data_IF_588848768081
#
_entry.id   IF_588848768081
#
_cell.length_a   1.000
_cell.length_b   1.000
_cell.length_c   1.000
_cell.angle_alpha   90.00
_cell.angle_beta   90.00
_cell.angle_gamma   90.00
#
_symmetry.space_group_name_H-M   'P 1'
#
loop_
_entity.id
_entity.type
_entity.pdbx_description
1 polymer ?
#
# COMPACT_ATOMS: atom_id res chain seq x y z
N UNK A 1 -19.23 15.90 11.04
CA UNK A 1 -18.50 16.47 10.74
C UNK A 1 -18.72 18.23 10.54
N UNK A 2 -19.90 18.20 10.19
CA UNK A 2 -20.92 19.72 9.89
C UNK A 2 -21.15 19.86 11.82
N UNK A 3 -21.22 21.32 12.11
CA UNK A 3 -21.66 21.30 13.39
C UNK A 3 -20.67 21.53 14.33
N UNK A 4 -19.67 20.93 14.09
CA UNK A 4 -18.17 21.05 15.07
C UNK A 4 -17.64 22.53 14.50
N UNK A 5 -17.43 23.26 15.61
CA UNK A 5 -16.40 24.46 15.55
C UNK A 5 -14.95 24.27 14.78
N UNK A 6 -14.95 24.99 14.22
CA UNK A 6 -13.52 24.45 13.75
C UNK A 6 -12.65 24.38 14.24
N UNK A 7 -12.14 22.96 14.74
CA UNK A 7 -10.83 22.09 15.08
C UNK A 7 -9.69 22.23 14.18
N UNK A 8 -8.99 23.49 15.10
CA UNK A 8 -7.77 24.13 14.03
C UNK A 8 -6.25 22.77 14.25
N UNK A 9 -6.10 22.92 12.98
CA UNK A 9 -4.84 21.50 13.36
C UNK A 9 -5.41 20.00 13.28
N UNK A 10 -6.24 19.30 13.17
CA UNK A 10 -7.12 18.10 12.91
C UNK A 10 -7.27 17.54 11.62
N UNK A 11 -6.08 16.65 11.24
CA UNK A 11 -6.54 15.72 10.17
C UNK A 11 -6.97 14.34 10.24
N UNK A 12 -8.01 14.32 9.38
CA UNK A 12 -8.60 12.88 8.92
C UNK A 12 -8.40 12.42 7.72
N UNK A 13 -7.64 11.18 8.06
CA UNK A 13 -7.68 9.88 7.28
C UNK A 13 -8.32 8.60 7.36
N UNK A 14 -9.29 8.37 6.41
CA UNK A 14 -9.66 7.24 6.22
C UNK A 14 -9.23 6.08 5.28
N UNK A 15 -8.95 5.11 5.50
CA UNK A 15 -8.43 4.11 4.56
C UNK A 15 -9.79 2.73 4.14
N UNK A 16 -10.26 2.45 3.30
CA UNK A 16 -11.34 0.99 3.23
C UNK A 16 -10.83 0.20 2.03
N UNK A 17 -10.72 -1.02 1.69
CA UNK A 17 -10.93 -1.92 0.86
C UNK A 17 -12.27 -1.87 0.05
N UNK A 18 -13.67 -1.28 0.57
CA UNK A 18 -14.73 -1.52 -0.56
C UNK A 18 -15.60 -0.07 -0.36
N UNK A 19 -14.48 0.45 -1.34
CA UNK A 19 -15.47 2.20 -1.87
C UNK A 19 -16.26 2.02 -2.22
N UNK A 20 -17.21 1.08 -2.47
CA UNK A 20 -18.24 1.05 -3.14
C UNK A 20 -19.57 1.01 -2.42
N UNK A 21 -18.68 0.82 -0.63
CA UNK A 21 -19.66 0.84 0.43
C UNK A 21 -20.13 2.05 1.46
N UNK A 22 -18.91 3.11 0.84
CA UNK A 22 -18.71 4.68 1.44
C UNK A 22 -19.86 5.36 1.14
N UNK A 23 -20.53 5.80 2.05
CA UNK A 23 -21.73 6.68 2.10
C UNK A 23 -21.42 7.96 1.09
N UNK A 24 -21.89 8.36 0.19
CA UNK A 24 -21.87 9.29 -0.92
C UNK A 24 -21.32 10.94 -0.16
N UNK A 25 -22.23 10.75 0.96
CA UNK A 25 -22.31 11.64 1.94
C UNK A 25 -21.20 12.73 3.20
N UNK A 26 -20.19 11.28 3.06
CA UNK A 26 -19.12 10.85 3.62
C UNK A 26 -18.28 12.02 2.51
N UNK A 27 -18.50 11.85 1.42
CA UNK A 27 -17.12 12.32 0.14
C UNK A 27 -17.55 13.71 -0.10
N UNK A 28 -18.64 14.32 0.10
CA UNK A 28 -19.21 15.53 0.10
C UNK A 28 -18.10 16.55 0.26
N UNK A 29 -17.70 17.36 -0.14
CA UNK A 29 -16.70 18.96 -0.07
C UNK A 29 -16.44 19.33 1.13
N UNK A 30 -15.63 19.50 1.91
CA UNK A 30 -15.45 19.77 3.19
C UNK A 30 -15.40 18.63 3.84
N UNK A 31 -15.86 17.55 4.10
CA UNK A 31 -15.41 16.17 4.66
C UNK A 31 -14.56 15.40 4.05
N UNK A 32 -14.32 14.29 3.63
CA UNK A 32 -13.66 13.21 3.07
C UNK A 32 -13.60 13.59 1.06
N UNK A 33 -13.42 14.74 1.00
CA UNK A 33 -13.44 15.13 -0.67
C UNK A 33 -11.88 15.01 -1.22
N UNK A 34 -10.85 14.65 -0.67
CA UNK A 34 -10.00 14.07 -1.36
C UNK A 34 -9.39 12.36 -1.19
N UNK A 35 -9.85 12.08 -2.55
CA UNK A 35 -10.03 10.65 -3.06
C UNK A 35 -8.49 10.02 -3.17
N UNK A 36 -7.96 8.96 -2.28
CA UNK A 36 -6.49 8.82 -3.53
C UNK A 36 -6.66 7.24 -3.44
N UNK A 37 -6.62 6.56 -4.44
CA UNK A 37 -6.20 5.57 -4.91
C UNK A 37 -4.76 4.66 -4.70
N UNK A 38 -4.43 3.49 -3.63
CA UNK A 38 -3.48 2.99 -3.57
C UNK A 38 -3.29 1.60 -4.03
N UNK A 39 -2.59 2.07 -5.71
CA UNK A 39 -2.46 0.58 -6.48
C UNK A 39 -1.46 -0.32 -5.49
N UNK A 40 -1.31 -1.53 -6.25
CA UNK A 40 -0.33 -2.67 -5.71
C UNK A 40 1.20 -1.90 -6.20
N UNK A 41 2.26 -2.30 -5.20
CA UNK A 41 3.43 -2.30 -5.15
C UNK A 41 4.29 -2.45 -7.16
N UNK A 42 4.48 -1.34 -7.82
CA UNK A 42 5.97 -1.40 -9.04
C UNK A 42 6.63 -2.37 -7.91
N UNK A 43 7.79 -2.73 -9.29
CA UNK A 43 8.88 -3.56 -8.73
C UNK A 43 10.15 -2.47 -8.07
N UNK A 44 10.30 -1.43 -7.97
CA UNK A 44 11.19 -0.82 -7.38
C UNK A 44 10.54 -0.43 -6.00
N UNK A 45 8.93 -0.08 -5.66
CA UNK A 45 8.22 -0.22 -4.58
C UNK A 45 8.48 -1.87 -3.84
N UNK A 46 8.38 -2.42 -4.98
CA UNK A 46 8.74 -4.11 -3.84
C UNK A 46 10.22 -4.31 -3.52
N UNK A 47 11.15 -3.95 -4.39
CA UNK A 47 11.98 -3.92 -3.27
C UNK A 47 12.81 -3.06 -3.01
N UNK A 48 12.17 -1.78 -2.72
CA UNK A 48 12.09 -0.52 -1.22
C UNK A 48 11.52 -1.45 -0.20
N UNK A 49 9.76 -2.30 -0.34
CA UNK A 49 9.31 -2.74 0.79
C UNK A 49 10.09 -4.23 1.37
N UNK A 50 10.87 -4.79 0.57
CA UNK A 50 11.66 -6.20 0.77
C UNK A 50 12.92 -5.79 1.83
N UNK A 51 13.39 -4.51 1.58
CA UNK A 51 14.73 -3.59 2.08
C UNK A 51 13.89 -3.15 3.53
N UNK A 52 12.77 -2.54 3.52
CA UNK A 52 12.10 -2.34 4.51
C UNK A 52 11.40 -2.92 6.23
N UNK A 53 11.61 -3.95 5.41
CA UNK A 53 10.78 -5.41 6.38
C UNK A 53 12.10 -5.66 6.78
N UNK A 54 13.36 -6.11 5.94
CA UNK A 54 14.65 -6.64 6.36
C UNK A 54 15.78 -5.98 6.91
N UNK A 55 15.12 -4.32 7.49
CA UNK A 55 16.05 -3.31 7.88
C UNK A 55 16.65 -3.94 9.39
N UNK A 56 16.06 -4.78 10.19
CA UNK A 56 16.38 -5.06 11.44
C UNK A 56 16.57 -6.67 11.52
N UNK A 57 16.97 -7.30 10.35
CA UNK A 57 17.34 -8.62 10.35
C UNK A 57 18.64 -8.93 9.22
N UNK A 58 19.74 -9.28 9.65
CA UNK A 58 20.55 -9.68 8.93
C UNK A 58 20.77 -10.72 7.87
N UNK A 59 20.79 -10.37 6.52
CA UNK A 59 20.52 -10.81 5.41
C UNK A 59 22.22 -10.97 4.06
N UNK A 60 22.18 -12.52 4.01
CA UNK A 60 23.62 -12.73 3.64
C UNK A 60 23.99 -12.14 2.06
N UNK A 61 24.63 -11.73 1.99
CA UNK A 61 25.33 -10.93 0.39
C UNK A 61 24.72 -11.72 -0.99
N UNK A 62 24.33 -13.28 -0.83
CA UNK A 62 24.11 -13.99 -1.64
C UNK A 62 22.45 -14.13 -2.23
N UNK A 63 22.08 -13.15 -1.17
CA UNK A 63 20.53 -12.98 -1.61
C UNK A 63 20.32 -11.53 -2.54
N UNK A 64 19.62 -11.92 -3.37
CA UNK A 64 19.78 -11.14 -4.51
C UNK A 64 18.10 -10.46 -4.48
N UNK A 65 17.89 -9.23 -3.73
CA UNK A 65 16.50 -8.81 -3.80
C UNK A 65 15.71 -8.46 -5.24
N UNK A 66 16.59 -7.78 -5.78
CA UNK A 66 15.81 -7.94 -6.72
C UNK A 66 15.19 -8.49 -8.34
N UNK A 67 15.64 -10.17 -7.65
CA UNK A 67 15.10 -10.85 -8.32
C UNK A 67 14.18 -11.81 -7.85
N UNK A 68 13.95 -11.28 -6.52
CA UNK A 68 13.00 -11.84 -5.39
C UNK A 68 11.76 -11.17 -5.98
N UNK A 69 11.83 -9.71 -5.87
CA UNK A 69 10.90 -8.52 -6.81
C UNK A 69 10.82 -8.74 -8.13
N UNK A 70 11.40 -9.21 -9.05
CA UNK A 70 10.87 -9.30 -10.68
C UNK A 70 10.06 -11.25 -10.47
N UNK A 71 10.40 -11.76 -9.12
CA UNK A 71 9.23 -12.96 -9.25
C UNK A 71 7.98 -12.72 -8.34
N UNK A 72 7.85 -11.82 -8.01
CA UNK A 72 6.71 -11.58 -7.32
C UNK A 72 5.60 -9.93 -7.77
N UNK A 73 5.46 -10.23 -9.19
CA UNK A 73 4.45 -9.72 -9.94
C UNK A 73 3.27 -9.83 -9.31
N UNK A 74 2.70 -8.49 -8.55
CA UNK A 74 1.46 -8.60 -8.57
C UNK A 74 0.77 -8.76 -6.80
N UNK A 75 1.93 -8.81 -5.94
CA UNK A 75 2.00 -9.25 -4.81
C UNK A 75 1.97 -8.38 -3.88
N UNK A 76 1.05 -8.15 -3.02
CA UNK A 76 0.78 -6.73 -2.06
C UNK A 76 1.81 -6.67 -1.39
N UNK A 77 1.69 -6.00 -0.49
CA UNK A 77 2.97 -5.44 0.79
C UNK A 77 2.97 -6.37 1.61
N UNK A 78 1.74 -7.42 1.86
CA UNK A 78 1.57 -7.89 3.18
C UNK A 78 2.03 -9.44 2.41
N UNK A 79 1.88 -9.91 1.37
CA UNK A 79 2.12 -11.02 0.37
C UNK A 79 3.89 -10.93 0.63
N UNK A 80 4.57 -9.93 0.14
CA UNK A 80 6.09 -9.81 0.82
C UNK A 80 6.85 -10.07 1.97
N UNK A 81 5.49 -9.41 3.06
CA UNK A 81 6.06 -10.10 4.33
C UNK A 81 6.06 -11.06 4.77
N UNK A 82 4.46 -12.29 3.99
CA UNK A 82 4.53 -13.11 4.31
C UNK A 82 6.09 -13.73 3.92
N UNK A 83 6.53 -13.57 2.58
CA UNK A 83 7.50 -14.29 2.04
C UNK A 83 8.52 -14.45 3.59
N UNK A 84 9.19 -12.87 3.78
CA UNK A 84 10.21 -12.51 4.71
C UNK A 84 9.79 -13.24 6.09
N UNK A 85 9.10 -13.23 6.70
CA UNK A 85 8.31 -13.65 7.80
C UNK A 85 8.63 -15.44 8.10
N UNK A 86 8.45 -16.03 6.58
CA UNK A 86 8.97 -17.30 6.30
C UNK A 86 9.98 -17.50 6.32
N UNK A 87 10.34 -16.61 5.39
CA UNK A 87 12.32 -16.92 5.58
C UNK A 87 13.01 -17.06 7.28
N UNK A 88 12.28 -15.70 7.72
CA UNK A 88 12.99 -15.75 9.01
C UNK A 88 12.62 -16.92 9.96
N UNK A 89 11.34 -17.61 10.00
CA UNK A 89 11.08 -18.92 10.51
C UNK A 89 11.60 -19.87 10.35
N UNK A 90 12.38 -20.33 8.61
CA UNK A 90 13.42 -21.07 8.54
C UNK A 90 14.05 -21.27 8.86
N UNK A 91 14.98 -19.73 8.91
CA UNK A 91 16.41 -20.13 9.29
C UNK A 91 16.17 -19.91 11.15
N UNK A 92 15.34 -19.42 11.98
CA UNK A 92 14.97 -19.82 13.29
C UNK A 92 14.85 -21.63 13.58
N UNK A 93 14.04 -21.84 12.94
CA UNK A 93 13.72 -23.45 12.68
C UNK A 93 14.96 -24.72 12.13
N UNK A 94 16.41 -23.75 11.68
CA UNK A 94 17.22 -24.28 10.81
C UNK A 94 18.10 -23.96 12.30
N UNK A 95 18.32 -22.91 13.16
CA UNK A 95 18.83 -22.56 14.34
C UNK A 95 19.04 -23.28 15.25
N UNK A 96 17.61 -23.99 15.63
CA UNK A 96 16.96 -24.78 16.63
C UNK A 96 17.67 -26.40 16.60
N UNK A 97 17.07 -26.61 15.28
CA UNK A 97 17.46 -27.87 15.14
C UNK A 97 19.07 -28.33 15.13
N UNK A 98 20.12 -27.35 14.88
CA UNK A 98 21.60 -27.38 14.50
C UNK A 98 21.72 -27.44 16.09
N UNK A 99 21.41 -26.77 17.05
CA UNK A 99 21.25 -26.55 18.27
C UNK A 99 21.19 -28.00 19.27
N UNK A 100 19.99 -28.42 18.72
CA UNK A 100 18.97 -29.80 19.16
C UNK A 100 20.41 -30.91 18.65
N UNK A 101 21.17 -31.00 17.79
CA UNK A 101 22.06 -31.87 16.98
C UNK A 101 23.43 -31.49 17.93
N UNK A 102 23.65 -30.89 18.19
CA UNK A 102 25.14 -30.03 18.80
C UNK A 102 24.94 -30.61 19.98
N UNK A 103 23.69 -30.73 20.87
CA UNK A 103 23.25 -30.78 22.33
C UNK A 103 23.32 -32.87 22.39
N UNK A 104 22.75 -33.13 21.44
CA UNK A 104 22.76 -34.91 21.79
C UNK A 104 24.02 -35.17 21.26
N UNK A 105 24.97 -34.65 20.67
CA UNK A 105 26.34 -34.94 20.51
C UNK A 105 26.82 -35.08 21.70
N UNK A 106 27.41 -33.71 22.58
CA UNK A 106 27.63 -33.47 23.23
C UNK A 106 27.01 -34.67 24.38
N UNK A 107 25.86 -34.72 24.93
CA UNK A 107 25.37 -35.28 25.68
C UNK A 107 25.59 -36.70 25.40
N UNK A 108 25.89 -37.64 24.32
CA UNK A 108 26.65 -38.61 23.83
C UNK A 108 27.90 -39.13 23.90
N UNK A 109 28.47 -37.66 24.20
CA UNK A 109 30.19 -37.65 24.37
C UNK A 109 30.24 -37.56 26.07
N UNK A 110 29.42 -37.90 27.04
CA UNK A 110 29.25 -37.81 28.15
C UNK A 110 29.65 -36.69 29.22
N UNK A 111 29.37 -35.30 28.13
CA UNK A 111 29.74 -34.24 28.77
C UNK A 111 28.81 -33.66 29.34
N UNK A 112 28.63 -32.99 30.71
CA UNK A 112 27.69 -32.51 31.55
C UNK A 112 27.23 -31.40 30.71
N UNK A 113 26.05 -31.33 30.61
CA UNK A 113 25.65 -29.93 29.62
C UNK A 113 24.79 -28.85 30.87
N UNK A 114 25.80 -28.19 31.58
CA UNK A 114 24.79 -26.57 32.16
C UNK A 114 24.74 -26.12 31.01
N UNK A 115 23.22 -26.23 31.29
CA UNK A 115 22.08 -25.31 30.70
C UNK A 115 22.32 -23.96 30.66
N UNK A 116 23.65 -23.41 31.31
CA UNK A 116 23.83 -22.22 31.61
C UNK A 116 24.92 -21.43 30.70
N UNK A 117 26.24 -21.89 30.41
CA UNK A 117 27.15 -21.67 29.54
C UNK A 117 26.76 -22.09 28.05
N UNK A 118 25.77 -21.80 27.31
CA UNK A 118 25.05 -21.94 26.22
C UNK A 118 24.50 -20.36 25.74
N UNK A 119 24.66 -19.93 26.31
CA UNK A 119 23.99 -18.43 26.11
C UNK A 119 24.69 -17.89 25.68
N UNK A 120 25.84 -17.93 25.59
CA UNK A 120 27.14 -17.08 25.10
C UNK A 120 27.30 -17.67 23.56
N UNK A 121 27.42 -19.23 22.77
CA UNK A 121 27.20 -19.56 21.76
C UNK A 121 26.76 -18.52 20.80
N UNK A 122 27.83 -18.59 19.57
CA UNK A 122 27.20 -17.84 18.63
C UNK A 122 26.49 -18.44 18.11
N UNK A 123 25.22 -17.79 17.55
CA UNK A 123 23.88 -18.23 16.14
C UNK A 123 24.37 -19.03 15.50
N UNK A 124 23.95 -20.18 15.28
CA UNK A 124 24.42 -21.29 14.16
C UNK A 124 23.82 -20.41 12.89
N UNK A 125 22.72 -19.85 12.97
CA UNK A 125 22.57 -19.40 11.88
C UNK A 125 22.32 -17.65 11.68
N UNK A 126 23.09 -17.34 11.75
CA UNK A 126 23.09 -15.74 12.35
C UNK A 126 22.92 -14.76 10.92
N UNK A 127 22.37 -15.39 9.89
CA UNK A 127 21.92 -14.34 8.61
C UNK A 127 21.17 -15.28 7.71
N UNK A 128 20.23 -14.60 7.39
CA UNK A 128 18.97 -14.90 6.16
C UNK A 128 20.19 -15.44 4.77
N UNK A 129 19.88 -16.73 4.50
CA UNK A 129 20.25 -17.06 3.21
C UNK A 129 19.44 -17.62 2.18
N UNK A 130 20.08 -17.50 0.68
CA UNK A 130 19.41 -17.88 -0.37
C UNK A 130 18.87 -18.97 -0.58
N UNK A 131 18.65 -19.79 0.31
CA UNK A 131 18.27 -20.92 0.27
C UNK A 131 16.61 -21.16 1.29
N UNK A 132 16.59 -20.25 2.33
CA UNK A 132 15.47 -19.78 3.14
C UNK A 132 15.01 -18.79 1.84
N UNK A 133 14.58 -18.17 1.51
CA UNK A 133 14.29 -17.45 0.41
C UNK A 133 13.83 -18.46 -0.60
N UNK A 134 14.44 -18.95 -1.23
CA UNK A 134 14.19 -20.24 -1.94
C UNK A 134 12.75 -21.23 -1.24
N UNK A 135 12.75 -21.60 -0.30
CA UNK A 135 11.90 -22.45 0.36
C UNK A 135 10.71 -21.65 1.01
N UNK A 136 10.67 -20.30 1.06
CA UNK A 136 9.76 -19.13 1.35
C UNK A 136 9.00 -18.94 -0.05
N UNK A 137 9.20 -19.01 -1.16
CA UNK A 137 8.67 -18.33 -2.25
C UNK A 137 8.09 -19.85 -2.79
N UNK A 138 8.78 -20.96 -2.15
CA UNK A 138 7.81 -22.28 -2.90
C UNK A 138 6.39 -22.15 -1.78
N UNK A 139 6.09 -21.52 -0.82
CA UNK A 139 4.66 -21.34 -0.37
C UNK A 139 4.13 -19.88 -0.49
N UNK A 140 4.22 -19.26 -1.17
CA UNK A 140 3.67 -17.41 -0.94
C UNK A 140 2.94 -18.11 -2.56
N UNK A 141 1.85 -16.75 -1.97
CA UNK A 141 0.92 -16.57 -3.18
C UNK A 141 0.51 -15.14 -2.91
N UNK A 142 -0.24 -14.91 -4.44
CA UNK A 142 -0.82 -13.36 -3.89
C UNK A 142 -2.00 -14.06 -3.75
N UNK A 143 -2.33 -12.51 -2.55
CA UNK A 143 -3.45 -12.40 -1.93
C UNK A 143 -4.68 -11.63 -3.46
N UNK A 144 -4.07 -11.03 -3.78
CA UNK A 144 -5.16 -10.13 -4.03
C UNK A 144 -5.63 -10.68 -5.63
N UNK A 145 -6.35 -10.91 -6.26
CA UNK A 145 -7.16 -11.85 -7.56
C UNK A 145 -6.79 -10.50 -8.75
N UNK A 146 -6.63 -10.95 -10.06
CA UNK A 146 -6.46 -10.28 -11.11
C UNK A 146 -8.51 -8.99 -11.45
N UNK A 147 -9.02 -9.58 -11.29
CA UNK A 147 -10.57 -9.29 -10.72
C UNK A 147 -10.60 -8.32 -9.91
N UNK A 148 -10.27 -8.52 -9.23
CA UNK A 148 -10.20 -7.42 -7.81
C UNK A 148 -9.58 -6.39 -8.14
N UNK A 149 -8.16 -6.22 -8.90
CA UNK A 149 -7.20 -5.26 -9.44
C UNK A 149 -8.16 -4.76 -10.22
N UNK A 150 -8.82 -5.23 -11.23
CA UNK A 150 -9.84 -4.55 -12.29
C UNK A 150 -10.92 -3.58 -11.74
N UNK A 151 -11.58 -4.31 -10.98
CA UNK A 151 -12.35 -3.80 -9.98
C UNK A 151 -11.83 -2.67 -9.45
N UNK A 152 -11.05 -2.23 -8.31
CA UNK A 152 -10.35 -1.31 -8.21
C UNK A 152 -10.08 -0.53 -9.37
N UNK A 153 -9.28 -0.73 -10.28
CA UNK A 153 -8.89 -0.16 -11.44
C UNK A 153 -9.97 0.88 -11.75
N UNK A 154 -11.62 0.10 -12.20
CA UNK A 154 -12.36 0.55 -13.05
C UNK A 154 -13.14 1.53 -12.19
N UNK A 155 -12.96 1.20 -10.59
CA UNK A 155 -13.40 2.44 -9.50
C UNK A 155 -12.46 3.64 -9.29
N UNK A 156 -11.40 3.50 -9.55
CA UNK A 156 -10.13 4.46 -9.84
C UNK A 156 -11.02 5.48 -10.44
N UNK A 157 -11.13 5.17 -11.96
CA UNK A 157 -11.31 5.40 -13.07
C UNK A 157 -12.63 6.47 -13.04
N UNK A 158 -13.42 5.75 -12.50
CA UNK A 158 -14.71 6.26 -12.88
C UNK A 158 -14.93 7.82 -11.44
N UNK A 159 -13.91 7.10 -10.70
CA UNK A 159 -13.58 8.42 -9.52
C UNK A 159 -13.31 9.90 -10.38
N UNK A 160 -11.49 9.37 -10.87
CA UNK A 160 -10.96 10.56 -11.84
C UNK A 160 -12.25 11.28 -12.93
N UNK A 161 -12.89 10.61 -13.35
CA UNK A 161 -14.30 10.94 -14.48
C UNK A 161 -15.25 12.18 -13.74
N UNK A 162 -15.58 11.43 -12.22
CA UNK A 162 -16.67 12.17 -11.83
C UNK A 162 -16.25 13.24 -10.86
N UNK A 163 -14.32 13.48 -10.76
CA UNK A 163 -13.99 14.36 -10.25
C UNK A 163 -13.58 15.96 -11.24
N UNK A 164 -14.56 16.08 -12.13
CA UNK A 164 -14.75 16.87 -13.29
C UNK A 164 -13.29 17.33 -14.04
N UNK A 165 -13.36 16.74 -15.13
CA UNK A 165 -12.07 17.53 -16.16
C UNK A 165 -12.93 18.69 -17.05
N UNK A 166 -13.86 19.44 -16.53
CA UNK A 166 -14.21 20.86 -16.67
C UNK A 166 -13.77 21.60 -15.58
N UNK A 167 -12.25 21.67 -16.47
CA UNK A 167 -11.41 23.03 -15.73
C UNK A 167 -11.90 24.61 -16.39
N UNK A 168 -13.02 24.74 -15.12
CA UNK A 168 -13.67 26.46 -15.32
C UNK A 168 -12.02 27.28 -15.94
N UNK A 169 -12.17 27.27 -17.33
CA UNK A 169 -11.56 28.30 -17.33
C UNK A 169 -12.16 30.21 -17.78
N UNK A 170 -11.34 30.98 -17.19
CA UNK A 170 -11.74 31.99 -17.14
C UNK A 170 -11.53 32.14 -18.71
N UNK A 171 -12.59 32.92 -19.93
CA UNK A 171 -12.39 33.51 -20.93
C UNK A 171 -11.16 33.85 -20.88
N UNK A 172 -10.52 34.19 -21.97
CA UNK A 172 -8.96 34.67 -22.39
C UNK A 172 -9.82 35.93 -22.72
N UNK A 173 -8.79 37.22 -23.13
CA UNK A 173 -9.77 38.15 -23.34
C UNK A 173 -10.49 38.29 -25.19
N UNK A 174 -9.22 37.11 -25.84
CA UNK A 174 -9.82 37.12 -27.03
C UNK A 174 -10.96 36.64 -27.53
N UNK A 175 -11.57 35.62 -26.76
CA UNK A 175 -12.89 35.19 -26.39
C UNK A 175 -13.85 36.08 -25.80
N UNK A 176 -13.33 36.78 -24.98
CA UNK A 176 -14.59 37.90 -24.20
C UNK A 176 -14.93 38.64 -25.69
N UNK A 177 -13.58 39.31 -26.47
CA UNK A 177 -14.00 40.21 -27.70
C UNK A 177 -14.79 39.65 -28.76
N UNK A 178 -14.32 37.93 -29.11
CA UNK A 178 -15.24 37.49 -29.96
C UNK A 178 -16.43 37.09 -29.49
N UNK A 179 -16.82 36.96 -28.09
CA UNK A 179 -18.24 37.02 -28.19
C UNK A 179 -19.23 37.97 -27.73
N UNK A 180 -18.18 39.36 -27.47
CA UNK A 180 -19.01 40.31 -27.94
C UNK A 180 -19.06 40.94 -29.23
N UNK A 181 -18.67 40.29 -30.47
CA UNK A 181 -18.59 40.95 -32.19
C UNK A 181 -19.63 39.87 -32.46
N UNK A 182 -20.36 39.12 -31.83
CA UNK A 182 -21.01 38.15 -32.23
C UNK A 182 -22.11 38.25 -31.60
N UNK A 183 -22.50 39.90 -31.29
CA UNK A 183 -24.27 40.10 -30.98
C UNK A 183 -24.80 39.73 -31.63
N UNK A 184 -25.79 38.55 -30.95
CA UNK A 184 -27.33 38.51 -31.20
C UNK A 184 -27.62 38.75 -29.36
N UNK A 185 -28.56 39.36 -29.64
CA UNK A 185 -29.55 40.21 -28.82
C UNK A 185 -30.08 39.16 -27.92
N UNK A 186 -29.79 39.59 -26.59
CA UNK A 186 -31.01 39.16 -25.27
C UNK A 186 -32.18 40.17 -25.46
N UNK A 187 -33.34 39.59 -26.18
CA UNK A 187 -34.08 40.22 -25.95
C UNK A 187 -34.82 40.40 -24.80
N UNK A 188 -34.49 41.95 -24.60
CA UNK A 188 -35.88 42.48 -23.28
C UNK A 188 -37.22 42.00 -23.67
N UNK A 189 -37.75 41.22 -23.16
CA UNK A 189 -39.06 41.30 -22.95
C UNK A 189 -40.14 40.60 -21.46
N UNK A 190 -40.02 40.96 -20.49
CA UNK A 190 -41.00 41.11 -19.40
C UNK A 190 -41.37 42.41 -18.38
N UNK A 191 -42.27 42.94 -18.75
CA UNK A 191 -42.72 44.25 -17.93
C UNK A 191 -42.59 42.95 -16.48
N UNK A 192 -42.13 43.88 -15.75
CA UNK A 192 -41.86 42.92 -14.16
C UNK A 192 -42.99 44.36 -13.52
N UNK A 193 -44.08 44.52 -13.93
CA UNK A 193 -45.14 45.20 -12.97
C UNK A 193 -46.72 44.39 -12.22
N UNK A 194 -46.62 43.10 -12.02
CA UNK A 194 -47.67 42.81 -11.21
C UNK A 194 -47.48 41.41 -10.35
N UNK A 195 -46.39 41.53 -9.33
CA UNK A 195 -45.75 40.86 -8.57
C UNK A 195 -45.99 41.72 -7.09
N UNK A 196 -47.19 42.98 -6.62
CA UNK A 196 -47.69 43.03 -5.36
C UNK A 196 -49.23 43.67 -5.24
N UNK A 197 -49.75 43.11 -5.54
CA UNK A 197 -51.06 42.76 -4.42
C UNK A 197 -51.58 41.63 -4.00
#
# INVERSE_FOLDING_TARGET
MDGMTSKKNVFVIGATNRPEQLDNALCRPGRLDTLVYVPLPDEASRISILRAQLRKTPVAPDVDLNFIASRTHGFSGADLGFITQRAVKLAIKQSISIDIERTKEREAAGEDVKMEEDIDSEDPVPELTKAHFEEAMQSARRSVSDVEIRRYEAFAQSMKQSGGSNFFRFPTEDETNAAAANGNGFGETGNDDDLYE
#
